data_IF_364732424716
#
_entry.id   IF_364732424716
#
_cell.length_a   1.000
_cell.length_b   1.000
_cell.length_c   1.000
_cell.angle_alpha   90.00
_cell.angle_beta   90.00
_cell.angle_gamma   90.00
#
_symmetry.space_group_name_H-M   'P 1'
#
loop_
_entity.id
_entity.type
_entity.pdbx_description
1 polymer ?
#
# COMPACT_ATOMS: atom_id res chain seq x y z
N UNK A 1 17.67 -13.01 8.78
CA UNK A 1 17.07 -12.10 9.79
C UNK A 1 15.68 -10.94 8.31
N UNK A 2 14.89 -11.84 7.85
CA UNK A 2 14.26 -11.03 7.15
C UNK A 2 12.94 -10.08 7.75
N UNK A 3 13.51 -8.60 7.50
CA UNK A 3 12.58 -7.60 8.01
C UNK A 3 10.99 -8.18 7.54
N UNK A 4 10.10 -8.13 8.26
CA UNK A 4 8.59 -7.82 7.56
C UNK A 4 8.50 -6.00 7.68
N UNK A 5 8.40 -5.64 6.32
CA UNK A 5 7.94 -4.96 5.47
C UNK A 5 6.89 -3.95 6.65
N UNK A 6 6.97 -2.84 6.92
CA UNK A 6 6.46 -1.86 8.26
C UNK A 6 4.71 -1.41 7.47
N UNK A 7 3.88 -1.91 7.36
CA UNK A 7 2.60 -1.39 7.09
C UNK A 7 2.13 -0.30 7.88
N UNK A 8 2.38 0.83 8.26
CA UNK A 8 1.70 1.85 9.49
C UNK A 8 0.56 2.40 8.73
N UNK A 9 -0.57 1.58 9.31
CA UNK A 9 -2.04 2.41 9.52
C UNK A 9 -1.76 3.42 9.81
N UNK A 10 -2.16 4.74 9.35
CA UNK A 10 -2.53 6.07 10.54
C UNK A 10 -4.05 6.05 10.26
N UNK A 11 -4.44 5.58 11.57
CA UNK A 11 -5.28 5.97 11.85
C UNK A 11 -5.64 7.24 12.33
N UNK A 12 -6.01 8.45 11.58
CA UNK A 12 -6.40 9.83 11.99
C UNK A 12 -8.19 9.55 12.48
N UNK A 13 -8.41 9.06 13.72
CA UNK A 13 -9.65 9.07 14.44
C UNK A 13 -10.07 10.44 14.70
N UNK A 14 -10.77 11.22 13.79
CA UNK A 14 -11.33 12.44 13.64
C UNK A 14 -12.04 12.40 14.70
N UNK A 15 -12.08 12.28 16.08
CA UNK A 15 -12.91 12.57 16.99
C UNK A 15 -13.32 13.43 17.58
N UNK A 16 -13.97 14.53 17.07
CA UNK A 16 -14.83 15.79 16.72
C UNK A 16 -16.34 15.61 16.51
N UNK A 17 -16.72 15.82 17.50
CA UNK A 17 -18.51 16.33 17.93
C UNK A 17 -19.53 15.49 17.20
N UNK A 18 -20.37 15.64 18.53
CA UNK A 18 -21.75 14.85 17.88
C UNK A 18 -22.74 15.54 17.20
N UNK A 19 -22.83 15.26 15.88
CA UNK A 19 -23.90 15.84 15.53
C UNK A 19 -24.52 14.12 14.94
N UNK A 20 -25.65 14.62 15.10
CA UNK A 20 -27.01 12.96 14.80
C UNK A 20 -26.86 13.42 12.93
N UNK A 21 -26.61 12.11 12.65
CA UNK A 21 -26.87 12.44 11.21
C UNK A 21 -25.56 11.90 9.89
N UNK A 22 -25.81 10.72 9.50
CA UNK A 22 -24.50 9.85 8.39
C UNK A 22 -23.17 10.00 8.81
N UNK A 23 -22.79 8.95 8.97
CA UNK A 23 -21.62 8.37 9.25
C UNK A 23 -20.79 8.48 8.34
N UNK A 24 -19.92 9.83 7.92
CA UNK A 24 -19.02 9.72 6.73
C UNK A 24 -17.71 8.80 7.18
N UNK A 25 -17.64 7.70 6.33
CA UNK A 25 -16.56 6.96 6.31
C UNK A 25 -15.33 7.68 6.68
N UNK A 26 -14.60 7.66 7.07
CA UNK A 26 -13.48 8.13 6.70
C UNK A 26 -12.43 7.35 6.34
N UNK A 27 -11.80 7.17 5.15
CA UNK A 27 -10.96 6.44 4.64
C UNK A 27 -9.83 6.70 5.05
N UNK A 28 -8.77 5.47 5.19
CA UNK A 28 -7.04 5.48 5.33
C UNK A 28 -6.56 5.60 4.67
N UNK A 29 -5.78 7.00 4.23
CA UNK A 29 -4.67 6.91 3.42
C UNK A 29 -3.38 5.81 3.87
N UNK A 30 -3.15 4.59 3.29
CA UNK A 30 -1.47 3.60 4.30
C UNK A 30 -0.53 4.21 3.17
N UNK A 31 0.75 4.34 4.08
CA UNK A 31 2.05 4.26 3.14
C UNK A 31 2.76 2.83 3.55
N UNK A 32 2.89 2.53 1.88
CA UNK A 32 3.23 0.92 2.07
C UNK A 32 4.99 1.43 2.24
N UNK A 33 5.74 0.61 2.68
CA UNK A 33 7.19 0.61 3.58
C UNK A 33 7.90 -0.33 2.76
N UNK A 34 8.32 -0.13 1.50
CA UNK A 34 9.01 -1.30 0.91
C UNK A 34 10.89 -1.29 1.47
N UNK A 35 10.80 -2.82 1.42
CA UNK A 35 12.19 -3.61 1.83
C UNK A 35 12.79 -2.81 0.36
N UNK A 36 14.49 -2.69 0.85
CA UNK A 36 15.26 -2.53 -0.32
C UNK A 36 15.62 -3.55 -1.35
N UNK A 37 15.40 -4.62 -0.44
CA UNK A 37 16.01 -6.19 -1.02
C UNK A 37 15.15 -6.26 -2.36
N UNK A 38 13.72 -6.13 -2.29
CA UNK A 38 12.78 -6.53 -3.32
C UNK A 38 12.37 -5.47 -3.69
N UNK A 39 12.02 -5.32 -5.18
CA UNK A 39 11.19 -4.29 -5.97
C UNK A 39 9.19 -4.26 -5.62
N UNK A 40 9.15 -4.92 -4.36
CA UNK A 40 7.40 -5.28 -3.91
C UNK A 40 7.85 -5.62 -2.11
N UNK A 41 6.86 -4.88 -1.05
CA UNK A 41 6.48 -5.55 -0.08
C UNK A 41 5.68 -6.58 -0.33
N UNK A 42 6.26 -7.89 0.10
CA UNK A 42 6.07 -9.34 0.33
C UNK A 42 6.17 -9.22 1.75
N UNK A 43 4.78 -9.96 2.30
CA UNK A 43 4.92 -10.19 4.02
C UNK A 43 3.79 -11.25 4.28
N UNK A 44 3.67 -11.97 4.96
CA UNK A 44 2.95 -12.90 5.65
C UNK A 44 2.18 -12.73 6.49
N UNK A 45 1.17 -13.01 6.87
CA UNK A 45 0.41 -12.26 8.40
C UNK A 45 -1.21 -13.04 8.42
N UNK A 46 -1.48 -13.25 10.00
CA UNK A 46 -2.88 -13.14 10.46
C UNK A 46 -3.71 -11.78 10.27
N UNK A 47 -4.58 -11.70 9.64
CA UNK A 47 -5.55 -10.70 9.61
C UNK A 47 -6.75 -10.49 10.73
N UNK A 48 -6.95 -9.19 11.75
CA UNK A 48 -8.03 -9.13 12.63
C UNK A 48 -8.91 -8.46 11.45
N UNK A 49 -8.78 -7.31 11.95
CA UNK A 49 -9.82 -5.98 10.74
C UNK A 49 -9.06 -5.29 10.65
N UNK A 50 -8.94 -4.88 9.18
CA UNK A 50 -8.61 -3.74 9.08
C UNK A 50 -9.91 -2.52 8.53
N UNK A 51 -9.49 -1.23 9.07
CA UNK A 51 -9.89 -0.22 8.78
C UNK A 51 -10.20 0.13 7.06
N UNK A 52 -11.53 0.67 6.45
CA UNK A 52 -11.45 0.93 5.23
C UNK A 52 -10.03 2.00 4.81
N UNK A 53 -9.07 1.43 4.10
CA UNK A 53 -8.12 2.42 3.53
C UNK A 53 -7.77 2.09 2.18
N UNK A 54 -6.46 2.70 1.50
CA UNK A 54 -6.25 2.96 0.10
C UNK A 54 -4.71 3.11 0.30
N UNK A 55 -4.09 2.71 -0.71
CA UNK A 55 -3.33 2.73 -1.07
C UNK A 55 -2.62 3.44 -2.42
N UNK A 56 -1.19 3.47 -2.68
CA UNK A 56 -0.54 3.70 -4.32
C UNK A 56 -0.32 2.41 -5.26
N UNK A 57 -0.33 1.23 -4.47
CA UNK A 57 0.06 -0.06 -4.52
C UNK A 57 -0.89 -0.70 -5.18
N UNK A 58 -0.69 -1.86 -6.07
CA UNK A 58 -1.42 -3.44 -6.26
C UNK A 58 -1.43 -3.73 -4.71
N UNK A 59 -2.04 -5.10 -4.82
CA UNK A 59 -2.11 -5.64 -3.74
C UNK A 59 -2.78 -7.20 -4.15
N UNK A 60 -1.88 -7.75 -4.09
CA UNK A 60 -1.94 -9.39 -4.42
C UNK A 60 -2.79 -10.02 -2.96
N UNK A 61 -3.70 -10.37 -2.66
CA UNK A 61 -4.09 -11.42 -1.27
C UNK A 61 -4.26 -12.47 -1.87
N UNK A 62 -3.53 -13.53 -1.57
CA UNK A 62 -3.55 -15.04 -1.01
C UNK A 62 -3.68 -15.30 0.16
N UNK A 63 -4.77 -16.50 0.23
CA UNK A 63 -5.27 -17.08 1.59
C UNK A 63 -4.32 -18.41 1.49
N UNK A 64 -3.50 -18.55 2.23
CA UNK A 64 -3.11 -19.36 3.03
C UNK A 64 -3.71 -20.80 3.57
N UNK A 65 -4.78 -20.31 4.36
CA UNK A 65 -5.51 -20.85 5.51
C UNK A 65 -6.19 -20.51 5.94
N UNK A 66 -7.75 -20.83 6.20
CA UNK A 66 -8.75 -20.02 6.95
C UNK A 66 -9.64 -19.16 6.02
N UNK A 67 -10.29 -17.95 6.28
CA UNK A 67 -10.53 -17.37 5.35
C UNK A 67 -10.57 -15.80 5.84
N UNK A 68 -10.78 -15.35 4.85
CA UNK A 68 -10.84 -13.79 4.97
C UNK A 68 -12.32 -13.28 4.14
N UNK A 69 -12.48 -11.89 4.68
CA UNK A 69 -13.63 -11.23 3.78
C UNK A 69 -12.96 -9.69 3.58
N UNK A 70 -12.75 -9.52 2.22
CA UNK A 70 -12.24 -8.40 1.96
C UNK A 70 -13.99 -7.02 0.96
N UNK A 71 -13.67 -6.43 1.64
CA UNK A 71 -14.91 -5.10 1.16
C UNK A 71 -13.95 -4.54 0.38
N UNK A 72 -14.52 -4.73 -1.07
CA UNK A 72 -13.80 -4.10 -2.47
C UNK A 72 -14.64 -3.67 -3.04
N UNK A 73 -14.78 -2.34 -3.86
CA UNK A 73 -15.63 -1.65 -4.89
C UNK A 73 -16.89 -2.05 -4.22
N UNK A 74 -17.25 -2.05 -2.95
CA UNK A 74 -18.39 -1.78 -2.71
C UNK A 74 -18.81 -2.84 -1.93
N UNK A 75 -18.53 -4.48 -2.48
CA UNK A 75 -19.16 -5.56 -2.51
C UNK A 75 -18.04 -6.37 -1.07
N UNK A 76 -18.81 -7.01 -0.48
CA UNK A 76 -18.04 -8.01 0.33
C UNK A 76 -18.05 -9.16 -0.20
N UNK A 77 -16.83 -9.88 0.19
CA UNK A 77 -16.25 -11.07 -1.07
C UNK A 77 -15.47 -11.93 0.46
N UNK A 78 -15.71 -12.81 0.59
CA UNK A 78 -14.95 -14.55 1.35
C UNK A 78 -14.28 -14.47 0.29
N UNK A 79 -13.05 -15.00 1.01
CA UNK A 79 -11.81 -15.87 -0.03
C UNK A 79 -11.44 -16.86 1.16
N UNK A 80 -11.47 -18.00 0.43
CA UNK A 80 -10.72 -19.24 1.14
C UNK A 80 -9.86 -19.99 0.87
N UNK A 81 -9.02 -20.72 1.44
CA UNK A 81 -7.84 -21.25 1.29
C UNK A 81 -7.62 -21.46 -0.02
N UNK A 82 -6.48 -20.91 -0.50
CA UNK A 82 -6.13 -21.34 -1.87
C UNK A 82 -6.85 -19.97 -3.37
N UNK A 83 -7.59 -19.41 -2.36
CA UNK A 83 -8.42 -17.94 -3.11
C UNK A 83 -7.51 -16.65 -3.07
N UNK A 84 -6.77 -16.55 -4.52
CA UNK A 84 -6.42 -15.08 -4.45
C UNK A 84 -7.59 -13.82 -5.19
N UNK A 85 -6.87 -13.04 -5.06
CA UNK A 85 -7.43 -11.28 -5.53
C UNK A 85 -6.70 -10.58 -5.74
N UNK A 86 -6.68 -9.35 -7.19
CA UNK A 86 -6.07 -8.28 -6.74
C UNK A 86 -6.47 -7.14 -6.71
N UNK A 87 -6.31 -6.34 -5.76
CA UNK A 87 -6.72 -5.05 -5.24
C UNK A 87 -5.77 -3.99 -6.31
N UNK A 88 -6.79 -3.44 -7.06
CA UNK A 88 -6.15 -2.62 -7.98
C UNK A 88 -5.76 -0.88 -7.20
N UNK A 89 -4.76 -0.40 -7.52
CA UNK A 89 -4.00 0.82 -7.32
C UNK A 89 -5.06 1.93 -7.14
N UNK A 90 -4.84 2.27 -5.62
CA UNK A 90 -5.99 3.42 -5.10
C UNK A 90 -7.46 3.32 -5.01
N UNK A 91 -7.74 1.85 -5.02
CA UNK A 91 -9.07 1.45 -4.85
C UNK A 91 -9.10 1.09 -3.31
N UNK A 92 -10.37 1.86 -2.85
CA UNK A 92 -10.44 1.49 -1.24
C UNK A 92 -10.93 0.70 -0.81
N UNK A 93 -10.55 -0.46 0.41
CA UNK A 93 -10.75 -1.30 0.56
C UNK A 93 -10.88 -1.78 2.05
N UNK A 94 -11.28 -2.76 2.78
CA UNK A 94 -11.12 -3.63 3.97
C UNK A 94 -10.71 -5.04 3.82
N UNK A 95 -9.81 -5.14 4.93
CA UNK A 95 -9.89 -6.74 5.16
C UNK A 95 -10.11 -7.19 6.41
N UNK A 96 -10.68 -8.24 6.75
CA UNK A 96 -11.35 -8.63 8.03
C UNK A 96 -11.39 -10.13 8.06
N UNK A 97 -10.58 -10.35 8.92
CA UNK A 97 -10.12 -11.85 8.83
C UNK A 97 -11.29 -12.27 9.92
N UNK A 98 -11.22 -13.37 9.35
CA UNK A 98 -12.22 -14.64 10.50
C UNK A 98 -11.13 -15.29 11.70
N UNK A 99 -11.64 -15.92 12.87
CA UNK A 99 -10.87 -17.18 13.29
C UNK A 99 -9.39 -17.85 12.22
N UNK A 100 -7.94 -18.29 12.72
CA UNK A 100 -7.15 -18.81 12.13
C UNK A 100 -7.05 -18.71 11.19
N UNK A 101 -7.00 -17.87 10.39
CA UNK A 101 -6.87 -17.32 8.98
C UNK A 101 -5.29 -17.09 8.94
N UNK A 102 -4.31 -17.32 7.83
CA UNK A 102 -3.40 -16.72 7.38
C UNK A 102 -2.74 -16.52 5.97
N UNK A 103 -2.41 -15.44 5.34
CA UNK A 103 -2.56 -14.42 4.27
C UNK A 103 -0.76 -14.21 3.83
N UNK A 104 -0.94 -14.47 2.67
CA UNK A 104 0.26 -12.90 1.67
C UNK A 104 -0.20 -12.41 1.41
N UNK A 105 0.39 -11.13 1.06
CA UNK A 105 0.35 -9.89 0.89
C UNK A 105 1.74 -9.45 -0.11
N UNK A 106 1.42 -9.56 -1.51
CA UNK A 106 2.14 -8.64 -2.22
C UNK A 106 1.78 -7.32 -2.55
N UNK A 107 2.45 -6.37 -2.19
CA UNK A 107 1.88 -4.77 -3.14
C UNK A 107 3.63 -4.37 -3.69
N UNK A 108 2.77 -4.09 -5.13
CA UNK A 108 3.58 -3.79 -6.14
C UNK A 108 3.44 -2.47 -6.53
N UNK A 109 4.71 -1.49 -6.57
CA UNK A 109 4.33 0.07 -6.91
C UNK A 109 3.74 -0.02 -8.83
N UNK A 110 2.89 0.94 -8.93
CA UNK A 110 2.35 0.35 -10.48
C UNK A 110 3.42 1.16 -10.96
N UNK A 111 4.43 2.11 -10.41
CA UNK A 111 6.15 2.10 -11.20
C UNK A 111 6.48 1.25 -11.95
N UNK A 112 6.60 -0.18 -11.67
CA UNK A 112 6.97 -1.30 -11.99
C UNK A 112 6.41 -1.77 -13.49
N UNK A 113 5.46 -1.47 -13.98
CA UNK A 113 4.54 -1.91 -14.75
C UNK A 113 4.65 -0.93 -15.96
N UNK A 114 5.49 0.17 -16.08
CA UNK A 114 6.22 1.25 -16.86
C UNK A 114 6.87 0.59 -17.86
N UNK A 115 7.50 1.12 -18.62
CA UNK A 115 8.90 0.80 -19.62
C UNK A 115 9.62 2.28 -19.01
N UNK A 116 10.79 2.24 -19.06
CA UNK A 116 11.47 3.18 -18.84
C UNK A 116 11.43 4.35 -19.95
N UNK A 117 11.29 5.87 -19.23
CA UNK A 117 11.42 7.09 -19.79
C UNK A 117 9.60 6.91 -20.18
N UNK A 118 8.91 6.49 -20.20
CA UNK A 118 7.45 6.45 -20.49
C UNK A 118 6.39 6.44 -19.29
N UNK A 119 6.54 7.93 -18.38
CA UNK A 119 6.34 8.32 -17.66
C UNK A 119 4.42 8.86 -18.05
N UNK A 120 3.98 7.94 -18.63
CA UNK A 120 2.50 7.66 -19.25
C UNK A 120 1.27 8.31 -18.05
N UNK A 121 1.50 8.45 -16.76
CA UNK A 121 0.36 8.52 -16.39
C UNK A 121 -0.19 7.01 -16.47
N UNK A 122 -0.47 6.62 -17.15
CA UNK A 122 -1.67 5.60 -17.11
C UNK A 122 -1.25 4.21 -16.02
N UNK A 123 -2.58 4.28 -15.53
CA UNK A 123 -2.76 2.65 -14.66
C UNK A 123 -3.67 1.67 -15.26
N UNK A 124 -3.33 0.49 -15.16
CA UNK A 124 -3.76 -0.48 -15.60
C UNK A 124 -4.58 -1.03 -14.51
N UNK A 125 -5.89 -1.28 -14.35
CA UNK A 125 -6.78 -2.04 -13.59
C UNK A 125 -7.08 -3.61 -14.29
N UNK A 126 -6.31 -4.17 -13.67
CA UNK A 126 -6.73 -5.70 -13.55
C UNK A 126 -7.84 -6.60 -12.69
N UNK A 127 -7.74 -7.78 -13.98
CA UNK A 127 -8.85 -8.65 -12.97
C UNK A 127 -8.58 -9.46 -13.11
N UNK A 128 -8.10 -9.72 -11.33
CA UNK A 128 -7.38 -11.27 -11.04
C UNK A 128 -8.49 -10.96 -9.98
N UNK A 129 -9.47 -11.93 -9.94
CA UNK A 129 -10.29 -12.58 -8.51
C UNK A 129 -10.53 -13.69 -8.70
N UNK A 130 -10.24 -14.33 -8.08
CA UNK A 130 -10.68 -16.15 -8.36
C UNK A 130 -12.23 -16.43 -7.62
N UNK A 131 -12.71 -15.10 -7.39
CA UNK A 131 -13.99 -15.75 -6.39
C UNK A 131 -15.17 -15.11 -7.38
N UNK A 132 -15.27 -13.91 -7.94
CA UNK A 132 -15.90 -13.14 -8.34
C UNK A 132 -16.20 -13.19 -9.66
N UNK A 133 -14.91 -13.79 -10.00
CA UNK A 133 -14.53 -14.51 -11.91
C UNK A 133 -15.28 -13.89 -12.99
N UNK A 134 -15.44 -12.48 -13.27
CA UNK A 134 -16.27 -12.56 -14.62
C UNK A 134 -15.41 -12.46 -15.89
N UNK A 135 -13.96 -12.66 -15.60
CA UNK A 135 -13.11 -12.30 -16.88
C UNK A 135 -12.30 -13.33 -16.48
N UNK A 136 -12.10 -14.01 -17.55
CA UNK A 136 -11.07 -15.14 -18.25
C UNK A 136 -10.07 -14.31 -18.07
N UNK A 137 -9.23 -15.18 -17.15
CA UNK A 137 -7.21 -15.36 -17.13
C UNK A 137 -7.33 -16.03 -18.10
N UNK A 138 -6.24 -15.94 -19.28
CA UNK A 138 -5.71 -16.88 -20.29
C UNK A 138 -4.98 -18.04 -19.35
N UNK A 139 -4.82 -17.41 -18.39
CA UNK A 139 -4.26 -18.67 -17.23
C UNK A 139 -4.94 -19.52 -16.13
N UNK A 140 -5.12 -20.30 -15.75
CA UNK A 140 -6.38 -20.34 -13.88
C UNK A 140 -5.76 -19.73 -12.97
N UNK A 141 -6.22 -19.79 -11.88
CA UNK A 141 -6.12 -18.92 -10.99
C UNK A 141 -4.78 -19.64 -10.45
N UNK A 142 -4.63 -21.08 -10.46
CA UNK A 142 -4.26 -21.59 -9.93
C UNK A 142 -2.51 -21.45 -9.95
N UNK A 143 -2.41 -21.07 -11.20
CA UNK A 143 -1.10 -20.38 -11.49
C UNK A 143 -0.81 -19.43 -10.89
N UNK A 144 -1.32 -18.12 -10.76
CA UNK A 144 -1.09 -17.04 -9.43
C UNK A 144 -1.15 -17.40 -8.30
N UNK A 145 -1.53 -17.99 -7.75
CA UNK A 145 -1.65 -18.66 -6.44
C UNK A 145 -0.43 -19.63 -5.91
N UNK A 146 0.04 -20.19 -7.01
CA UNK A 146 1.46 -21.17 -6.96
C UNK A 146 2.81 -20.09 -7.15
N UNK A 147 2.59 -18.60 -8.08
CA UNK A 147 3.48 -17.63 -8.39
C UNK A 147 3.48 -16.76 -6.75
N UNK A 148 2.34 -16.67 -6.74
CA UNK A 148 2.74 -15.71 -5.38
C UNK A 148 2.86 -16.74 -4.05
N UNK A 149 2.38 -18.15 -4.07
CA UNK A 149 3.24 -18.71 -3.07
C UNK A 149 4.96 -19.00 -3.64
N UNK A 150 5.45 -18.88 -4.24
CA UNK A 150 6.29 -19.22 -4.73
C UNK A 150 7.51 -17.89 -4.44
N UNK A 151 7.05 -16.82 -4.25
CA UNK A 151 7.41 -15.17 -4.37
C UNK A 151 7.58 -15.09 -2.84
N UNK A 152 6.29 -15.70 -1.81
CA UNK A 152 6.71 -15.66 -0.57
C UNK A 152 7.81 -16.41 0.01
N UNK A 153 7.81 -17.25 -0.53
CA UNK A 153 8.37 -18.94 -0.19
C UNK A 153 9.99 -18.13 -0.34
N UNK A 154 10.73 -17.69 -1.33
CA UNK A 154 11.84 -17.38 -1.84
C UNK A 154 12.30 -15.91 -1.00
N UNK A 155 11.17 -15.33 -0.80
CA UNK A 155 11.50 -14.01 0.08
C UNK A 155 11.72 -13.98 1.65
N UNK A 156 11.07 -15.17 2.41
CA UNK A 156 11.00 -15.48 3.60
C UNK A 156 12.15 -16.20 3.92
N UNK A 157 12.57 -16.93 2.77
CA UNK A 157 13.89 -17.71 3.37
C UNK A 157 15.23 -16.89 2.86
N UNK A 158 16.04 -16.57 4.37
CA UNK A 158 17.22 -15.82 4.43
C UNK A 158 17.68 -17.26 3.78
N UNK A 159 17.97 -17.54 2.41
CA UNK A 159 19.25 -17.74 1.50
C UNK A 159 20.18 -16.83 0.76
N UNK A 160 21.49 -17.01 0.68
CA UNK A 160 22.44 -16.50 -0.12
C UNK A 160 21.47 -15.88 -1.37
N UNK A 161 20.91 -16.90 -2.63
CA UNK A 161 20.36 -16.96 -3.70
C UNK A 161 18.93 -16.76 -3.25
N UNK A 162 18.61 -16.77 -2.48
CA UNK A 162 16.72 -16.14 -2.33
C UNK A 162 16.61 -14.89 -2.57
N UNK A 163 17.45 -13.87 -2.91
CA UNK A 163 17.75 -12.63 -3.23
C UNK A 163 17.27 -12.28 -4.34
N UNK A 164 18.26 -12.94 -5.12
CA UNK A 164 18.24 -12.92 -6.81
C UNK A 164 17.05 -13.57 -7.13
N UNK A 165 16.21 -14.65 -6.83
CA UNK A 165 15.18 -15.88 -6.96
C UNK A 165 14.16 -14.70 -7.07
N UNK A 166 13.84 -14.31 -5.47
CA UNK A 166 12.81 -13.82 -5.26
C UNK A 166 12.24 -12.15 -6.40
N UNK A 167 13.31 -11.64 -6.64
CA UNK A 167 13.55 -10.38 -7.38
C UNK A 167 12.77 -11.16 -8.80
N UNK A 168 13.30 -12.08 -9.21
CA UNK A 168 12.97 -12.60 -10.79
C UNK A 168 11.67 -13.48 -10.48
N UNK A 169 11.14 -13.70 -9.19
CA UNK A 169 9.84 -14.01 -9.67
C UNK A 169 8.53 -12.99 -9.39
N UNK A 170 9.33 -12.00 -8.56
CA UNK A 170 8.59 -10.81 -8.96
C UNK A 170 8.38 -10.23 -10.20
N UNK A 171 9.28 -9.63 -11.23
CA UNK A 171 9.25 -8.63 -11.99
C UNK A 171 8.59 -10.11 -13.23
N UNK A 172 8.92 -11.77 -12.77
CA UNK A 172 8.03 -12.51 -13.58
C UNK A 172 6.57 -12.44 -13.58
N UNK A 173 5.99 -12.16 -12.39
CA UNK A 173 5.11 -12.05 -11.71
C UNK A 173 4.37 -10.96 -12.24
N UNK A 174 5.03 -9.72 -12.67
CA UNK A 174 4.61 -8.53 -13.54
C UNK A 174 4.46 -8.83 -14.93
N UNK A 175 5.15 -9.36 -15.00
CA UNK A 175 5.34 -9.59 -16.75
C UNK A 175 3.54 -10.54 -17.12
N UNK A 176 3.67 -11.87 -16.28
CA UNK A 176 2.96 -12.56 -16.47
C UNK A 176 0.84 -11.85 -16.18
N UNK A 177 1.31 -11.01 -15.05
CA UNK A 177 -0.32 -9.93 -15.01
C UNK A 177 -0.19 -9.32 -16.24
N UNK A 178 0.30 -8.93 -17.01
CA UNK A 178 0.57 -7.78 -18.12
C UNK A 178 -0.09 -8.99 -19.53
N UNK A 179 0.56 -10.27 -19.51
CA UNK A 179 0.28 -11.13 -20.58
C UNK A 179 -0.98 -12.18 -20.41
N UNK A 180 -1.16 -11.98 -18.99
CA UNK A 180 -2.66 -13.24 -19.28
C UNK A 180 -4.07 -13.08 -18.30
N UNK A 181 -3.64 -11.43 -17.49
CA UNK A 181 -4.53 -11.32 -16.65
C UNK A 181 -5.41 -10.08 -17.52
N UNK A 182 -6.48 -9.95 -17.71
CA UNK A 182 -7.23 -8.79 -18.35
C UNK A 182 -6.92 -7.78 -17.63
N UNK A 183 -7.20 -6.97 -18.43
CA UNK A 183 -6.69 -5.42 -17.63
C UNK A 183 -7.65 -3.91 -18.95
N UNK A 184 -7.53 -3.11 -18.33
CA UNK A 184 -8.58 -1.76 -18.53
C UNK A 184 -7.10 -0.72 -18.09
N UNK A 185 -6.74 -0.12 -19.36
CA UNK A 185 -5.38 1.43 -19.12
C UNK A 185 -6.83 2.51 -18.50
N UNK A 186 -6.32 3.16 -17.92
CA UNK A 186 -7.02 4.15 -17.33
C UNK A 186 -5.68 5.12 -17.69
N UNK A 187 -5.72 6.38 -18.61
CA UNK A 187 -4.96 7.32 -18.92
C UNK A 187 -4.89 8.50 -18.26
N UNK A 188 -3.85 9.12 -17.59
CA UNK A 188 -4.13 10.34 -16.43
C UNK A 188 -4.68 11.56 -17.45
N UNK A 189 -4.78 11.40 -18.82
CA UNK A 189 -5.08 12.55 -19.59
C UNK A 189 -6.65 12.65 -19.60
N UNK A 190 -7.06 11.58 -19.07
CA UNK A 190 -8.58 11.80 -19.54
C UNK A 190 -8.77 12.69 -18.43
N UNK A 191 -10.15 13.63 -18.81
CA UNK A 191 -10.83 14.75 -18.04
C UNK A 191 -11.52 13.59 -16.67
N UNK A 192 -11.03 13.88 -15.61
CA UNK A 192 -11.73 13.18 -13.94
C UNK A 192 -12.95 13.27 -14.40
N UNK A 193 -13.55 11.75 -14.65
CA UNK A 193 -14.78 11.81 -14.57
C UNK A 193 -15.88 11.62 -13.61
N UNK A 194 -15.05 11.78 -12.12
CA UNK A 194 -15.73 11.91 -10.98
C UNK A 194 -14.70 12.46 -10.29
N UNK A 195 -15.22 13.20 -9.06
CA UNK A 195 -14.79 13.62 -8.40
C UNK A 195 -13.83 12.44 -7.10
N UNK A 196 -13.59 11.70 -7.44
CA UNK A 196 -12.83 11.01 -6.57
C UNK A 196 -11.36 10.63 -7.31
N UNK A 197 -11.31 10.74 -8.91
CA UNK A 197 -10.04 10.91 -9.68
C UNK A 197 -9.48 12.17 -9.55
N UNK A 198 -10.30 13.07 -9.19
CA UNK A 198 -9.90 14.18 -8.82
C UNK A 198 -9.15 14.34 -7.83
N UNK A 199 -9.32 14.11 -6.76
CA UNK A 199 -8.82 13.44 -5.52
C UNK A 199 -6.93 12.97 -5.45
N UNK A 200 -7.34 11.68 -6.21
CA UNK A 200 -6.38 11.57 -6.44
C UNK A 200 -5.19 12.01 -7.53
N UNK A 201 -5.31 12.45 -8.43
CA UNK A 201 -4.61 13.43 -9.00
C UNK A 201 -3.83 14.66 -8.08
N UNK A 202 -4.58 14.61 -7.33
CA UNK A 202 -4.30 15.49 -6.28
C UNK A 202 -3.05 15.20 -5.64
N UNK A 203 -3.76 13.53 -4.73
CA UNK A 203 -2.85 13.49 -4.17
C UNK A 203 -0.96 12.77 -5.03
N UNK A 204 -1.62 12.83 -6.17
CA UNK A 204 -0.13 12.48 -7.17
C UNK A 204 0.67 13.82 -7.16
N UNK A 205 0.19 14.95 -7.87
CA UNK A 205 0.87 15.99 -7.59
C UNK A 205 1.42 16.73 -6.49
N UNK A 206 0.90 16.11 -5.17
CA UNK A 206 1.46 16.40 -4.13
C UNK A 206 2.59 15.53 -3.75
N UNK A 207 2.45 14.46 -4.17
CA UNK A 207 3.45 13.08 -4.07
C UNK A 207 4.59 13.67 -4.89
N UNK A 208 4.45 14.09 -5.91
CA UNK A 208 5.51 14.02 -6.86
C UNK A 208 6.52 15.54 -6.79
N UNK A 209 5.65 16.48 -6.11
CA UNK A 209 5.93 17.93 -5.60
C UNK A 209 6.34 18.51 -3.92
N UNK A 210 6.34 17.60 -3.60
CA UNK A 210 6.66 17.91 -1.98
C UNK A 210 7.69 19.34 -1.92
N UNK A 211 8.43 19.18 -2.10
CA UNK A 211 9.14 20.14 -2.03
C UNK A 211 9.16 21.49 -2.61
N UNK A 212 8.30 21.77 -3.33
CA UNK A 212 7.41 22.97 -4.07
C UNK A 212 7.10 23.72 -3.16
N UNK A 213 7.39 24.98 -3.24
CA UNK A 213 6.55 26.13 -2.40
C UNK A 213 5.00 26.30 -3.04
N UNK A 214 3.98 26.50 -2.10
CA UNK A 214 2.92 26.78 -2.26
C UNK A 214 1.81 25.56 -3.39
N UNK A 215 2.75 24.15 -3.53
CA UNK A 215 2.76 22.89 -4.03
C UNK A 215 0.77 22.08 -3.92
N UNK A 216 0.10 23.14 -3.10
CA UNK A 216 -1.17 22.98 -2.63
C UNK A 216 -2.10 23.86 -3.76
N UNK A 217 -1.49 25.43 -3.97
CA UNK A 217 -1.59 25.83 -5.14
C UNK A 217 -1.86 25.63 -6.31
N UNK A 218 -0.36 25.09 -6.48
CA UNK A 218 0.21 24.99 -7.80
C UNK A 218 -0.65 23.79 -8.31
N UNK A 219 -1.23 22.60 -6.98
CA UNK A 219 -2.16 21.41 -7.47
C UNK A 219 -3.35 21.51 -8.10
N UNK A 220 -4.33 22.54 -7.33
CA UNK A 220 -5.06 23.07 -7.88
C UNK A 220 -5.63 23.64 -9.01
N UNK A 221 -4.66 24.68 -9.34
CA UNK A 221 -4.01 24.81 -10.72
C UNK A 221 -4.07 23.86 -12.11
N UNK A 222 -3.03 23.33 -11.49
CA UNK A 222 -2.51 22.35 -12.68
C UNK A 222 -3.98 21.52 -13.22
N UNK A 223 -4.74 20.56 -11.53
CA UNK A 223 -6.43 20.18 -12.45
C UNK A 223 -7.27 21.23 -12.72
N UNK A 224 -7.61 22.06 -12.65
CA UNK A 224 -8.41 23.27 -13.16
C UNK A 224 -9.70 23.34 -12.16
N UNK A 225 -9.39 22.93 -11.12
CA UNK A 225 -10.36 22.97 -9.69
C UNK A 225 -10.69 24.49 -8.75
N UNK A 226 -11.63 25.05 -8.57
CA UNK A 226 -11.00 25.60 -7.46
C UNK A 226 -10.55 24.95 -6.15
N UNK A 227 -9.46 25.66 -5.13
CA UNK A 227 -9.56 25.47 -4.14
C UNK A 227 -10.64 24.96 -3.10
N UNK A 228 -11.51 25.88 -2.96
CA UNK A 228 -12.80 25.42 -2.57
C UNK A 228 -13.50 24.06 -2.51
N UNK A 229 -13.20 23.60 -4.07
CA UNK A 229 -14.03 22.71 -4.69
C UNK A 229 -13.01 21.45 -4.47
N UNK A 230 -11.64 21.39 -4.55
CA UNK A 230 -10.81 20.53 -3.80
C UNK A 230 -10.74 19.89 -2.50
N UNK A 231 -11.21 20.89 -1.68
CA UNK A 231 -11.38 20.75 -0.25
C UNK A 231 -12.69 20.27 0.21
N UNK A 232 -13.47 20.62 -0.18
CA UNK A 232 -15.23 20.04 -0.76
C UNK A 232 -14.59 18.37 -0.81
N UNK A 233 -14.44 18.15 -1.87
CA UNK A 233 -14.22 16.59 -2.53
C UNK A 233 -13.14 15.76 -1.59
N UNK A 234 -11.73 16.89 -1.07
CA UNK A 234 -11.15 16.07 -0.13
C UNK A 234 -11.77 15.26 1.05
N UNK A 235 -12.53 16.72 1.78
CA UNK A 235 -13.28 16.47 2.85
C UNK A 235 -14.54 14.97 2.88
N UNK A 236 -15.17 14.76 1.58
CA UNK A 236 -16.66 14.29 1.44
C UNK A 236 -15.45 12.76 0.91
N UNK A 237 -14.45 12.81 0.38
CA UNK A 237 -14.19 11.36 -0.33
C UNK A 237 -13.25 10.74 0.85
N UNK A 238 -12.56 11.38 1.79
CA UNK A 238 -11.07 10.86 2.15
C UNK A 238 -11.11 11.51 3.90
N UNK A 239 -12.30 12.38 3.93
CA UNK A 239 -11.88 13.39 5.19
C UNK A 239 -10.69 14.14 5.86
N UNK A 240 -10.15 14.17 5.07
CA UNK A 240 -8.77 15.24 5.25
C UNK A 240 -8.57 16.42 4.27
N UNK A 241 -8.07 17.25 4.85
CA UNK A 241 -7.32 18.70 4.46
C UNK A 241 -6.54 18.65 3.62
N UNK A 242 -7.01 19.42 2.79
CA UNK A 242 -5.40 19.60 1.46
C UNK A 242 -4.22 19.62 1.87
N UNK A 243 -3.94 20.08 3.69
CA UNK A 243 -2.52 20.73 4.32
C UNK A 243 -1.96 19.08 4.89
N UNK A 244 -3.55 18.45 5.38
CA UNK A 244 -3.57 16.93 6.25
C UNK A 244 -2.51 16.23 4.79
N UNK A 245 -3.06 15.91 4.14
CA UNK A 245 -2.38 15.26 2.73
C UNK A 245 -1.20 15.78 2.82
N UNK A 246 -0.95 16.85 2.44
CA UNK A 246 0.46 17.34 2.15
C UNK A 246 1.52 17.00 3.78
N UNK A 247 1.22 17.30 4.59
CA UNK A 247 1.87 16.71 6.00
C UNK A 247 2.18 15.52 6.18
N UNK A 248 1.26 14.12 5.71
CA UNK A 248 1.33 12.84 6.00
C UNK A 248 2.05 12.34 4.76
N UNK A 249 2.46 13.13 3.65
CA UNK A 249 3.16 12.63 2.33
C UNK A 249 4.35 12.66 2.78
N UNK A 250 4.82 13.94 3.34
CA UNK A 250 5.97 14.52 3.78
C UNK A 250 6.77 13.78 4.98
N UNK A 251 5.70 13.34 5.86
CA UNK A 251 6.04 12.38 6.78
C UNK A 251 6.67 11.34 6.51
N UNK A 252 6.02 10.65 5.16
CA UNK A 252 6.17 9.24 4.75
C UNK A 252 7.46 9.31 4.16
N UNK A 253 7.64 10.55 3.35
CA UNK A 253 9.21 10.63 2.66
C UNK A 253 10.07 10.67 3.48
N UNK A 254 9.81 11.17 5.06
CA UNK A 254 10.71 11.50 6.14
C UNK A 254 11.33 10.30 6.70
N UNK A 255 10.27 9.26 7.07
CA UNK A 255 10.19 8.37 7.39
C UNK A 255 10.92 7.28 6.46
N UNK A 256 10.93 7.49 4.99
CA UNK A 256 11.81 6.75 4.37
C UNK A 256 13.46 7.01 4.51
N UNK A 257 13.45 8.08 4.68
CA UNK A 257 14.88 8.65 4.50
C UNK A 257 15.69 8.22 6.15
N UNK A 258 14.79 8.61 6.84
CA UNK A 258 15.13 8.22 8.66
C UNK A 258 15.49 6.46 8.26
N UNK A 259 14.70 5.71 7.83
CA UNK A 259 14.78 4.23 7.29
C UNK A 259 16.17 3.51 6.69
N UNK A 260 16.46 4.07 5.63
CA UNK A 260 16.96 3.74 4.22
C UNK A 260 18.62 4.80 4.49
N UNK A 261 18.81 6.14 5.49
CA UNK A 261 20.15 6.66 4.75
C UNK A 261 20.39 7.05 6.70
N UNK A 262 21.51 7.93 6.50
CA UNK A 262 21.97 8.19 7.63
C UNK A 262 22.35 9.73 7.55
N UNK A 263 21.57 10.47 6.82
CA UNK A 263 21.33 12.06 6.35
C UNK A 263 20.88 12.38 7.63
N UNK A 264 21.73 13.88 8.28
CA UNK A 264 21.10 14.33 9.35
C UNK A 264 19.46 14.59 9.17
N UNK A 265 18.76 14.91 10.09
CA UNK A 265 17.39 15.40 10.53
C UNK A 265 17.88 16.77 9.69
N UNK A 266 18.24 17.40 10.03
CA UNK A 266 18.24 18.76 9.34
C UNK A 266 18.22 19.06 7.32
N UNK A 267 18.81 17.78 7.10
CA UNK A 267 18.93 17.41 5.57
C UNK A 267 17.33 17.24 5.08
N UNK A 268 16.76 16.21 5.93
CA UNK A 268 15.79 15.20 5.76
C UNK A 268 14.85 16.25 5.58
N UNK A 269 14.58 17.25 6.89
CA UNK A 269 13.80 18.37 6.63
C UNK A 269 13.78 19.24 5.25
N UNK A 270 14.72 19.49 4.88
CA UNK A 270 15.03 19.97 3.44
C UNK A 270 14.60 19.54 2.73
N UNK A 271 14.86 17.98 2.62
CA UNK A 271 14.32 17.13 1.27
C UNK A 271 12.80 16.59 1.33
N UNK A 272 12.14 16.68 1.90
CA UNK A 272 10.75 16.88 2.71
C UNK A 272 9.84 18.23 2.47
N UNK A 273 10.68 19.29 2.43
CA UNK A 273 9.83 20.31 1.78
C UNK A 273 8.99 20.98 2.84
N UNK A 274 9.82 20.40 4.74
CA UNK A 274 8.94 21.48 5.78
C UNK A 274 9.54 22.67 5.51
N UNK A 275 8.78 23.50 6.13
CA UNK A 275 9.56 25.08 6.30
C UNK A 275 10.19 25.77 7.38
N UNK A 276 10.16 24.60 8.37
CA UNK A 276 10.78 24.71 9.58
C UNK A 276 11.23 23.84 10.50
N UNK A 277 11.35 23.22 11.38
CA UNK A 277 12.24 22.12 11.99
C UNK A 277 11.34 21.71 13.28
N UNK A 278 10.71 23.07 13.26
CA UNK A 278 9.53 22.95 15.11
C UNK A 278 8.03 22.25 13.81
N UNK A 279 7.79 23.11 12.56
CA UNK A 279 6.36 22.44 12.41
C UNK A 279 7.17 20.76 12.05
N UNK A 280 8.11 20.26 11.33
CA UNK A 280 8.37 18.87 10.99
C UNK A 280 8.75 18.11 12.38
N UNK A 281 8.98 18.38 13.43
CA UNK A 281 9.35 17.60 14.64
C UNK A 281 7.68 17.24 15.29
N UNK A 282 6.64 18.63 14.90
CA UNK A 282 5.25 18.38 15.62
C UNK A 282 4.54 17.61 14.58
N UNK A 283 5.08 17.90 13.67
CA UNK A 283 4.02 16.94 12.56
C UNK A 283 4.37 15.41 12.67
N UNK A 284 5.69 15.22 12.63
CA UNK A 284 6.55 13.48 12.58
C UNK A 284 5.61 12.88 13.72
N UNK A 285 6.28 13.54 15.16
CA UNK A 285 5.39 12.77 16.58
C UNK A 285 3.91 13.07 16.34
N UNK A 286 2.98 13.75 15.34
CA UNK A 286 1.81 13.20 15.70
C UNK A 286 1.19 12.27 14.95
N UNK A 287 2.39 12.39 13.92
CA UNK A 287 1.74 11.01 13.03
C UNK A 287 2.61 9.78 13.59
N UNK A 288 3.86 9.95 14.00
CA UNK A 288 4.60 8.53 14.19
C UNK A 288 4.05 8.21 15.88
N UNK A 289 3.80 8.96 16.63
CA UNK A 289 4.04 8.77 18.21
C UNK A 289 5.50 9.13 18.24
N UNK A 290 6.27 9.49 17.72
CA UNK A 290 7.98 9.66 17.92
C UNK A 290 8.28 10.26 17.18
N UNK A 291 9.42 10.71 18.22
CA UNK A 291 10.63 11.77 17.78
C UNK A 291 11.24 11.34 16.22
N UNK A 292 11.71 11.83 14.97
CA UNK A 292 12.34 11.63 14.09
C UNK A 292 13.72 10.56 14.70
N UNK A 293 14.14 11.02 15.84
CA UNK A 293 15.45 10.05 16.67
C UNK A 293 15.32 8.96 17.10
N UNK A 294 14.04 8.69 17.77
CA UNK A 294 13.47 7.44 18.35
C UNK A 294 13.19 6.85 17.30
N UNK A 295 12.50 7.19 16.33
CA UNK A 295 11.86 6.37 15.12
C UNK A 295 12.74 5.74 14.26
N UNK A 296 14.18 6.41 13.86
CA UNK A 296 15.32 6.03 13.29
C UNK A 296 16.45 4.70 14.40
N UNK A 297 16.23 5.13 15.69
CA UNK A 297 16.99 3.72 16.37
C UNK A 297 15.84 2.84 16.52
N UNK A 298 14.61 3.07 16.15
CA UNK A 298 13.79 2.18 16.48
C UNK A 298 13.87 0.73 15.34
N UNK A 299 14.17 1.45 14.16
CA UNK A 299 14.44 0.99 13.22
C UNK A 299 15.64 0.77 13.32
N UNK A 300 16.56 0.90 13.77
CA UNK A 300 17.97 0.04 13.81
C UNK A 300 17.85 -0.94 14.60
N UNK A 301 17.14 -0.68 15.80
CA UNK A 301 17.13 -1.99 17.27
C UNK A 301 16.28 -2.67 16.70
N UNK A 302 15.10 -2.23 15.79
CA UNK A 302 14.12 -3.73 14.98
C UNK A 302 14.50 -4.76 13.68
N UNK A 303 15.50 -3.87 13.49
CA UNK A 303 16.82 -5.04 12.97
C UNK A 303 16.98 -6.52 13.79
N UNK A 304 16.50 -6.52 14.73
CA UNK A 304 16.91 -7.35 16.20
C UNK A 304 15.62 -8.36 16.63
N UNK A 305 13.83 -6.73 16.70
CA UNK A 305 13.24 -7.64 17.26
C UNK A 305 11.60 -7.47 16.60
N UNK A 306 10.68 -8.01 16.67
CA UNK A 306 9.34 -7.84 15.97
C UNK A 306 8.44 -7.23 17.26
N UNK A 307 7.39 -6.19 16.69
CA UNK A 307 7.00 -5.89 17.27
C UNK A 307 5.04 -5.85 16.12
N UNK A 308 4.54 -5.72 16.50
CA UNK A 308 2.84 -6.42 16.32
C UNK A 308 2.02 -5.14 15.87
N UNK A 309 1.50 -5.17 14.88
CA UNK A 309 0.72 -4.02 14.07
C UNK A 309 -0.90 -4.30 14.04
N UNK A 310 -1.70 -2.78 14.10
CA UNK A 310 -2.98 -2.95 14.14
C UNK A 310 -3.55 -3.30 12.70
N UNK A 311 -4.24 -4.61 13.44
CA UNK A 311 -4.88 -5.70 11.93
C UNK A 311 -4.36 -6.50 11.80
N UNK A 312 -2.80 -6.30 11.56
CA UNK A 312 -1.73 -8.00 11.31
C UNK A 312 -0.99 -8.08 12.68
N UNK A 313 -1.36 -9.67 12.64
CA UNK A 313 -0.78 -10.42 14.13
C UNK A 313 0.36 -11.43 13.46
N UNK A 314 1.28 -11.57 14.42
CA UNK A 314 2.40 -12.14 14.31
C UNK A 314 2.00 -13.69 13.63
N UNK A 315 2.62 -14.08 12.42
CA UNK A 315 2.50 -15.80 12.64
C UNK A 315 3.72 -16.63 12.41
N UNK A 316 3.26 -18.17 12.93
CA UNK A 316 4.54 -19.19 12.61
C UNK A 316 5.05 -19.45 11.41
N UNK A 317 6.50 -19.07 11.43
CA UNK A 317 7.13 -19.25 10.50
C UNK A 317 7.42 -20.80 9.86
N UNK A 318 7.23 -21.73 10.92
CA UNK A 318 7.55 -22.93 10.17
C UNK A 318 6.09 -23.46 9.72
N UNK A 319 4.91 -23.29 10.24
CA UNK A 319 3.86 -23.02 9.68
C UNK A 319 3.72 -22.86 8.33
N UNK A 320 3.78 -21.11 8.27
CA UNK A 320 4.08 -20.64 6.92
C UNK A 320 4.74 -21.44 5.80
N UNK A 321 6.06 -21.91 6.16
CA UNK A 321 7.20 -22.76 5.17
C UNK A 321 6.27 -24.24 4.42
N UNK A 322 5.96 -24.88 5.97
CA UNK A 322 4.52 -26.22 5.70
C UNK A 322 3.68 -25.93 4.29
N UNK A 323 2.81 -24.63 4.34
CA UNK A 323 1.97 -24.22 3.68
C UNK A 323 2.39 -24.17 2.58
N UNK A 324 3.19 -23.20 2.43
CA UNK A 324 3.77 -22.90 1.17
C UNK A 324 4.45 -24.06 0.42
N UNK A 325 4.90 -25.13 0.94
CA UNK A 325 5.74 -26.29 0.56
C UNK A 325 4.73 -26.85 0.14
N UNK A 326 3.71 -27.29 0.94
CA UNK A 326 2.33 -27.99 0.10
C UNK A 326 1.95 -27.74 -1.14
N UNK A 327 1.54 -26.42 -1.03
CA UNK A 327 0.73 -25.83 -2.08
C UNK A 327 2.05 -25.93 -3.12
N UNK A 328 3.10 -25.41 -3.31
CA UNK A 328 4.11 -25.86 -4.10
C UNK A 328 4.08 -26.95 -4.69
N UNK A 329 4.07 -28.30 -4.30
CA UNK A 329 3.57 -29.62 -4.62
C UNK A 329 2.94 -30.05 -5.03
N UNK A 330 1.41 -29.55 -4.67
CA UNK A 330 0.34 -29.78 -5.26
C UNK A 330 0.46 -29.74 -6.80
N UNK A 331 0.17 -30.44 -7.52
CA UNK A 331 0.05 -30.52 -9.13
C UNK A 331 -1.26 -29.55 -9.37
#
# INVERSE_FOLDING_TARGET
MTKNSIITCYTHACNRGKHKGEKMSSYIFETVDYDKKYPANVFVTHIGNSQFHWHYEYEICLVLKGSIKIIYDSEPTVYHENEIVLINSRAVHSVQGEEDNLCVFIQLDPVLFQEDGQNTGSIRHFYLDSVRNELESHKPYRYFVKKTAKIAHETLEDQENGYFRGRAEIYTLIADLIEYVEYVIHSNVQIAENEMDLVMKFFDYVKEHLQMEEVLQNAVKELGVSQKTMIRYLKKHIGMSAKEVLDIQRVAMARHYLSETDKSVNYIIDCCGFGSEKTFYRIFKKETMMTPAEYRSKISKQRGDKKKKQGYLSFDRQETHRLLKKLLKEN
#
